data_IF_446544923925
#
_entry.id   IF_446544923925
#
_cell.length_a   1.000
_cell.length_b   1.000
_cell.length_c   1.000
_cell.angle_alpha   90.00
_cell.angle_beta   90.00
_cell.angle_gamma   90.00
#
_symmetry.space_group_name_H-M   'P 1'
#
loop_
_entity.id
_entity.type
_entity.pdbx_description
1 polymer ?
#
# COMPACT_ATOMS: atom_id res chain seq x y z
N UNK A 1 7.88 6.15 -16.07
CA UNK A 1 7.39 5.67 -15.27
C UNK A 1 6.25 5.95 -15.47
N UNK A 2 5.38 4.91 -15.75
CA UNK A 2 3.41 5.49 -14.80
C UNK A 2 3.31 5.74 -13.53
N UNK A 3 2.08 6.33 -13.45
CA UNK A 3 1.02 6.08 -12.01
C UNK A 3 1.12 5.12 -11.46
N UNK A 4 1.49 4.76 -10.36
CA UNK A 4 1.09 3.42 -9.63
C UNK A 4 -0.11 3.53 -9.26
N UNK A 5 -0.74 4.68 -8.52
CA UNK A 5 -2.23 4.91 -8.69
C UNK A 5 -2.54 5.70 -9.71
N UNK A 6 -3.18 5.21 -10.51
CA UNK A 6 -3.59 6.16 -12.10
C UNK A 6 -4.28 7.57 -11.51
N UNK A 7 -4.33 8.14 -12.38
CA UNK A 7 -4.64 9.89 -11.96
C UNK A 7 -6.49 9.44 -11.45
N UNK A 8 -6.99 9.53 -10.43
CA UNK A 8 -8.48 9.53 -9.98
C UNK A 8 -9.36 10.66 -10.19
N UNK A 9 -10.88 11.23 -10.07
CA UNK A 9 -11.55 12.52 -10.59
C UNK A 9 -11.67 12.94 -9.19
N UNK A 10 -11.58 12.18 -7.68
CA UNK A 10 -11.72 12.84 -6.83
C UNK A 10 -10.94 11.48 -5.21
N UNK A 11 -10.97 12.27 -4.41
CA UNK A 11 -10.40 11.28 -3.34
C UNK A 11 -10.94 10.03 -2.90
N UNK A 12 -12.08 10.18 -2.81
CA UNK A 12 -12.96 8.94 -2.84
C UNK A 12 -12.59 7.91 -3.95
N UNK A 13 -12.62 8.01 -5.32
CA UNK A 13 -11.95 6.97 -6.70
C UNK A 13 -10.25 6.81 -5.85
N UNK A 14 -9.11 7.99 -5.76
CA UNK A 14 -7.93 7.90 -5.28
C UNK A 14 -8.07 6.80 -4.12
N UNK A 15 -8.96 6.72 -3.06
CA UNK A 15 -8.62 5.93 -2.45
C UNK A 15 -8.98 4.32 -3.08
N UNK A 16 -10.19 4.29 -3.44
CA UNK A 16 -10.51 2.65 -4.56
C UNK A 16 -9.30 2.35 -5.19
N UNK A 17 -8.76 3.31 -5.84
CA UNK A 17 -7.42 2.69 -6.78
C UNK A 17 -6.39 1.96 -5.82
N UNK A 18 -6.03 3.18 -4.06
CA UNK A 18 -4.82 2.96 -3.50
C UNK A 18 -5.41 1.19 -3.03
N UNK A 19 -6.64 1.22 -2.37
CA UNK A 19 -7.16 -0.19 -2.17
C UNK A 19 -7.32 -1.31 -3.22
N UNK A 20 -6.76 -0.99 -4.66
CA UNK A 20 -7.22 -1.92 -5.31
C UNK A 20 -5.70 -2.73 -5.06
N UNK A 21 -4.74 -2.36 -5.13
CA UNK A 21 -3.65 -2.67 -5.30
C UNK A 21 -2.91 -2.97 -3.93
N UNK A 22 -3.46 -2.18 -3.07
CA UNK A 22 -2.95 -2.69 -1.83
C UNK A 22 -3.84 -3.53 -0.54
N UNK A 23 -5.17 -3.59 -0.99
CA UNK A 23 -6.03 -3.96 -0.45
C UNK A 23 -7.10 -3.34 0.44
N UNK A 24 -8.58 -3.46 0.34
CA UNK A 24 -9.12 -2.88 1.57
C UNK A 24 -8.47 -3.08 3.01
N UNK A 25 -8.59 -1.87 3.64
CA UNK A 25 -7.99 -2.17 5.19
C UNK A 25 -9.07 -3.25 5.59
N UNK A 26 -8.44 -3.79 6.09
CA UNK A 26 -9.16 -5.10 7.81
C UNK A 26 -8.50 -5.28 9.29
N UNK A 27 -9.15 -5.69 9.69
CA UNK A 27 -8.79 -5.48 11.36
C UNK A 27 -7.42 -6.02 11.74
N UNK A 28 -6.52 -6.46 10.67
CA UNK A 28 -5.65 -7.33 10.51
C UNK A 28 -4.40 -6.33 10.00
N UNK A 29 -4.62 -5.57 8.74
CA UNK A 29 -3.76 -4.64 8.70
C UNK A 29 -3.76 -3.58 8.99
N UNK A 30 -4.84 -2.88 9.61
CA UNK A 30 -5.38 -1.69 10.10
C UNK A 30 -6.47 -1.91 10.93
N UNK A 31 -6.25 -2.20 12.34
CA UNK A 31 -7.37 -2.52 12.87
C UNK A 31 -8.11 -1.12 13.55
N UNK A 32 -7.70 0.16 13.81
CA UNK A 32 -8.08 1.34 14.27
C UNK A 32 -8.99 1.78 12.53
N UNK A 33 -9.03 1.45 11.52
CA UNK A 33 -9.83 1.70 10.25
C UNK A 33 -10.95 2.39 10.69
N UNK A 34 -11.52 1.61 10.98
CA UNK A 34 -13.45 1.61 11.04
C UNK A 34 -13.27 2.85 12.56
N UNK A 35 -12.44 3.25 13.38
CA UNK A 35 -12.42 4.38 13.97
C UNK A 35 -11.99 6.08 13.02
N UNK A 36 -11.85 5.74 12.09
CA UNK A 36 -11.59 7.16 10.87
C UNK A 36 -13.38 7.39 11.01
N UNK A 37 -13.29 9.12 10.90
CA UNK A 37 -14.36 9.71 10.58
C UNK A 37 -14.79 9.37 9.24
N UNK A 38 -14.08 8.94 8.48
CA UNK A 38 -14.26 9.15 6.87
C UNK A 38 -14.97 7.49 6.58
N UNK A 39 -14.34 6.60 7.39
CA UNK A 39 -13.83 5.06 6.97
C UNK A 39 -15.28 4.36 6.79
N UNK A 40 -16.03 4.91 7.09
CA UNK A 40 -17.73 4.22 6.53
C UNK A 40 -18.13 5.07 5.88
N UNK A 41 -17.76 6.15 4.87
CA UNK A 41 -17.97 6.69 3.83
C UNK A 41 -17.55 6.11 2.45
N UNK A 42 -17.00 5.71 2.89
CA UNK A 42 -16.54 4.47 0.98
C UNK A 42 -16.24 3.26 0.89
N UNK A 43 -17.72 3.17 0.53
CA UNK A 43 -17.94 1.90 0.44
C UNK A 43 -16.87 1.18 -1.27
N UNK A 44 -16.09 0.59 -0.58
CA UNK A 44 -15.62 -0.38 -1.97
C UNK A 44 -15.94 -1.28 -2.50
N UNK A 45 -16.47 -1.30 -3.98
CA UNK A 45 -16.99 -2.13 -4.40
C UNK A 45 -16.34 -3.62 -4.23
N UNK A 46 -17.06 -4.83 -4.59
CA UNK A 46 -17.29 -5.96 -4.30
C UNK A 46 -15.17 -6.97 -5.34
N UNK A 47 -15.54 -6.11 -6.45
CA UNK A 47 -15.03 -6.53 -7.37
C UNK A 47 -13.32 -5.56 -6.98
N UNK A 48 -13.05 -4.60 -6.13
CA UNK A 48 -12.02 -4.16 -5.30
C UNK A 48 -11.70 -5.54 -3.89
N UNK A 49 -10.27 -5.89 -4.19
CA UNK A 49 -9.75 -6.80 -3.53
C UNK A 49 -8.85 -6.74 -1.95
N UNK A 50 -9.68 -7.16 -0.99
CA UNK A 50 -8.96 -7.23 0.14
C UNK A 50 -7.54 -7.85 0.03
N UNK A 51 -6.45 -8.49 -0.11
CA UNK A 51 -5.52 -8.56 -0.49
C UNK A 51 -4.69 -7.71 -1.09
N UNK A 52 -3.55 -7.50 -0.72
CA UNK A 52 -2.46 -7.04 -1.26
C UNK A 52 -1.85 -7.30 -2.38
N UNK A 53 -1.64 -6.83 -3.40
CA UNK A 53 -1.66 -7.27 -4.87
C UNK A 53 -0.42 -6.27 -5.66
N UNK A 54 -0.13 -5.69 -4.45
CA UNK A 54 1.46 -4.87 -4.69
C UNK A 54 2.69 -6.03 -5.49
N UNK A 55 2.96 -7.30 -5.33
CA UNK A 55 4.14 -8.50 -5.91
C UNK A 55 3.61 -8.32 -7.34
N UNK A 56 1.72 -8.58 -7.81
CA UNK A 56 2.31 -8.97 -8.79
C UNK A 56 2.56 -7.31 -9.87
N UNK A 57 2.35 -6.02 -9.17
CA UNK A 57 2.43 -5.32 -9.87
C UNK A 57 4.02 -4.84 -9.96
N UNK A 58 4.72 -5.45 -9.25
CA UNK A 58 6.42 -5.45 -8.89
C UNK A 58 6.31 -6.90 -9.02
N UNK A 59 6.92 -7.80 -9.62
CA UNK A 59 7.28 -8.66 -9.66
C UNK A 59 8.62 -9.07 -9.46
N UNK A 60 9.38 -10.07 -9.04
CA UNK A 60 10.55 -10.35 -8.70
C UNK A 60 12.04 -9.53 -9.71
N UNK A 61 11.44 -10.17 -11.17
CA UNK A 61 12.64 -9.20 -12.34
C UNK A 61 12.50 -8.16 -12.36
N UNK A 62 11.35 -7.27 -12.00
CA UNK A 62 11.41 -6.01 -11.96
C UNK A 62 11.67 -5.18 -10.53
N UNK A 63 11.42 -6.00 -9.17
CA UNK A 63 11.74 -5.28 -8.20
C UNK A 63 12.49 -6.58 -7.37
N UNK A 64 13.95 -6.70 -7.31
CA UNK A 64 14.31 -7.72 -5.74
C UNK A 64 13.63 -7.71 -4.55
N UNK A 65 13.31 -8.98 -4.03
CA UNK A 65 12.67 -9.15 -2.71
C UNK A 65 13.40 -7.91 -1.38
N UNK A 66 14.20 -7.91 -1.80
CA UNK A 66 15.06 -6.70 -0.65
C UNK A 66 13.81 -5.14 -0.94
N UNK A 67 14.38 -4.98 -2.31
CA UNK A 67 13.48 -3.67 -2.68
C UNK A 67 12.04 -3.60 -2.41
N UNK A 68 11.82 -5.13 -2.67
CA UNK A 68 10.13 -4.85 -2.44
C UNK A 68 9.56 -4.89 -0.95
N UNK A 69 10.75 -5.42 -0.19
CA UNK A 69 10.16 -5.02 1.40
C UNK A 69 10.19 -3.47 1.54
N UNK A 70 11.41 -2.88 0.88
CA UNK A 70 11.13 -1.40 1.35
C UNK A 70 9.58 -0.64 0.87
N UNK A 71 9.48 -0.85 -0.44
CA UNK A 71 8.44 -0.30 -1.01
C UNK A 71 7.54 -0.74 -0.10
N UNK A 72 6.85 -2.30 -0.39
CA UNK A 72 5.80 -2.74 0.37
C UNK A 72 5.74 -1.64 2.29
N UNK A 73 6.61 -1.60 3.08
CA UNK A 73 6.61 -0.91 3.85
C UNK A 73 6.38 0.77 3.85
N UNK A 74 7.18 0.98 3.13
CA UNK A 74 6.81 2.40 2.63
C UNK A 74 5.43 2.94 2.29
N UNK A 75 4.47 2.03 1.38
CA UNK A 75 2.97 2.16 1.01
C UNK A 75 1.70 1.36 2.37
N UNK A 76 2.60 1.27 3.08
CA UNK A 76 1.65 0.86 3.98
C UNK A 76 0.48 2.04 4.61
N UNK A 77 -0.98 1.24 4.40
CA UNK A 77 -2.03 1.89 4.79
C UNK A 77 -2.08 2.29 6.13
N UNK A 78 -1.64 1.68 7.20
CA UNK A 78 -1.88 2.05 8.51
C UNK A 78 -0.09 2.92 8.49
N UNK A 79 -0.52 4.31 9.07
CA UNK A 79 0.65 5.03 9.09
C UNK A 79 1.61 4.83 10.24
N UNK A 80 0.95 4.22 11.37
CA UNK A 80 1.83 3.63 12.36
C UNK A 80 2.61 2.96 11.62
N UNK A 81 2.38 1.77 11.37
CA UNK A 81 3.15 0.35 10.48
C UNK A 81 4.08 0.98 9.05
N UNK A 82 3.70 2.32 9.14
CA UNK A 82 4.81 2.81 7.57
C UNK A 82 6.11 2.78 8.28
N UNK A 83 7.18 2.66 7.11
CA UNK A 83 8.10 2.88 7.24
C UNK A 83 8.94 4.19 7.43
N UNK A 84 9.38 4.40 8.35
CA UNK A 84 10.29 5.79 8.53
C UNK A 84 11.77 5.62 7.55
N UNK A 85 11.60 6.94 6.79
CA UNK A 85 12.86 7.07 6.19
C UNK A 85 14.32 6.55 6.21
N UNK A 86 14.87 6.71 7.99
CA UNK A 86 15.84 6.43 8.40
C UNK A 86 16.16 5.29 8.57
N UNK A 87 15.32 4.18 8.65
CA UNK A 87 14.63 2.79 9.07
C UNK A 87 15.18 1.99 7.51
N UNK A 88 14.87 3.17 6.94
CA UNK A 88 14.28 2.19 5.12
C UNK A 88 15.95 2.36 4.67
N UNK A 89 16.97 2.96 5.02
CA UNK A 89 18.16 3.09 4.33
C UNK A 89 18.83 2.14 5.44
N UNK A 90 18.33 1.69 6.56
CA UNK A 90 19.16 0.41 7.09
C UNK A 90 18.53 -0.91 6.76
N UNK A 91 18.03 -1.15 5.65
CA UNK A 91 17.20 -2.14 5.10
C UNK A 91 18.64 -2.60 4.37
N UNK A 92 18.45 -4.43 3.84
CA UNK A 92 19.30 -4.95 2.79
C UNK A 92 19.35 -3.97 1.87
N UNK A 93 18.36 -3.54 1.23
CA UNK A 93 18.67 -2.98 -0.29
C UNK A 93 18.97 -1.87 -0.23
N UNK A 94 19.58 -1.05 0.89
CA UNK A 94 20.50 0.23 0.79
C UNK A 94 22.17 -0.33 1.58
N UNK A 95 21.98 -1.47 2.25
CA UNK A 95 23.47 -2.01 3.39
C UNK A 95 24.08 -3.38 2.57
N UNK A 96 23.34 -3.60 1.24
CA UNK A 96 24.01 -5.11 1.08
C UNK A 96 24.75 -4.91 -0.37
N UNK A 97 25.34 -5.10 -0.62
CA UNK A 97 26.25 -4.80 -2.09
C UNK A 97 26.77 -6.29 -2.56
#
# INVERSE_FOLDING_TARGET
GERLFGRAADDADQLLRIFYILGVPDQVSWPSYNSLPLAGELVAPPSIPHRNRLREVFPEDCLSRQGFQVLSGLLSCDARKRLYAGEALELPWFTTN
#
